data_IF_035098103953
#
_entry.id   IF_035098103953
#
_cell.length_a   1.000
_cell.length_b   1.000
_cell.length_c   1.000
_cell.angle_alpha   90.00
_cell.angle_beta   90.00
_cell.angle_gamma   90.00
#
_symmetry.space_group_name_H-M   'P 1'
#
loop_
_entity.id
_entity.type
_entity.pdbx_description
1 polymer ?
#
# COMPACT_ATOMS: atom_id res chain seq x y z
N UNK A 1 -9.17 20.94 -19.06
CA UNK A 1 -9.20 19.94 -19.41
C UNK A 1 -8.58 18.94 -19.11
N UNK A 2 -8.15 18.01 -18.78
CA UNK A 2 -7.01 17.18 -18.66
C UNK A 2 -7.74 15.54 -19.20
N UNK A 3 -6.37 15.79 -20.34
CA UNK A 3 -6.45 14.75 -21.58
C UNK A 3 -5.66 13.55 -21.03
N UNK A 4 -6.65 12.66 -20.26
CA UNK A 4 -6.22 11.62 -19.85
C UNK A 4 -6.68 10.54 -20.80
N UNK A 5 -7.37 10.24 -21.58
CA UNK A 5 -8.12 9.52 -22.12
C UNK A 5 -6.91 8.63 -23.08
N UNK A 6 -5.81 9.47 -24.22
CA UNK A 6 -4.37 9.03 -24.41
C UNK A 6 -3.82 8.12 -23.29
N UNK A 7 -3.41 8.56 -22.14
CA UNK A 7 -2.91 7.73 -21.45
C UNK A 7 -3.10 6.78 -21.01
N UNK A 8 -4.29 6.64 -20.35
CA UNK A 8 -5.09 5.15 -20.93
C UNK A 8 -5.32 4.60 -22.03
N UNK A 9 -6.12 4.87 -22.66
CA UNK A 9 -5.71 3.98 -23.82
C UNK A 9 -4.20 3.19 -24.50
N UNK A 10 -3.55 4.03 -24.08
CA UNK A 10 -1.82 3.50 -24.76
C UNK A 10 -1.82 2.41 -23.17
N UNK A 11 -1.83 2.68 -21.90
CA UNK A 11 -1.89 2.22 -20.82
C UNK A 11 -2.71 0.62 -21.08
N UNK A 12 -4.04 0.28 -21.66
CA UNK A 12 -4.96 -0.90 -21.69
C UNK A 12 -4.06 -1.51 -22.55
N UNK A 13 -3.11 -1.19 -24.26
CA UNK A 13 -2.56 -1.77 -24.91
C UNK A 13 -1.29 -2.54 -24.47
N UNK A 14 -0.55 -1.51 -23.27
CA UNK A 14 0.30 -2.02 -22.79
C UNK A 14 0.04 -3.12 -21.76
N UNK A 15 -1.04 -3.00 -20.90
CA UNK A 15 -1.46 -4.37 -20.33
C UNK A 15 -1.89 -5.65 -20.92
N UNK A 16 -2.61 -5.21 -22.29
CA UNK A 16 -2.89 -6.65 -22.94
C UNK A 16 -1.82 -6.89 -23.88
N UNK A 17 -0.53 -6.56 -23.70
CA UNK A 17 0.16 -7.23 -24.54
C UNK A 17 1.39 -7.93 -23.13
N UNK A 18 1.60 -7.28 -22.21
CA UNK A 18 2.31 -7.90 -21.03
C UNK A 18 1.18 -9.18 -20.68
N UNK A 19 0.17 -9.41 -20.42
CA UNK A 19 -0.55 -10.27 -20.12
C UNK A 19 -0.01 -11.48 -21.25
N UNK A 20 -0.40 -11.28 -22.70
CA UNK A 20 -0.13 -12.14 -23.90
C UNK A 20 1.14 -12.79 -23.57
N UNK A 21 1.84 -11.17 -23.25
CA UNK A 21 4.31 -11.74 -23.23
C UNK A 21 3.95 -12.69 -22.15
N UNK A 22 3.94 -12.82 -20.95
CA UNK A 22 4.32 -13.07 -19.58
C UNK A 22 3.28 -13.89 -19.24
N UNK A 23 2.67 -14.78 -19.85
CA UNK A 23 2.26 -15.67 -19.09
C UNK A 23 2.25 -16.80 -18.01
N UNK A 24 1.53 -17.05 -17.46
CA UNK A 24 1.77 -18.13 -16.10
C UNK A 24 2.72 -19.05 -16.76
N UNK A 25 2.50 -19.67 -17.53
CA UNK A 25 3.13 -20.99 -18.23
C UNK A 25 4.49 -20.45 -18.47
N UNK A 26 4.76 -18.76 -19.53
CA UNK A 26 5.87 -18.54 -19.89
C UNK A 26 7.31 -18.12 -18.29
N UNK A 27 6.46 -18.00 -17.06
CA UNK A 27 7.53 -17.26 -15.97
C UNK A 27 7.69 -18.30 -15.72
N UNK A 28 6.38 -20.05 -15.35
CA UNK A 28 6.82 -21.14 -14.86
C UNK A 28 8.02 -21.55 -15.02
N UNK A 29 8.15 -21.55 -16.68
CA UNK A 29 9.34 -22.42 -17.43
C UNK A 29 10.83 -21.65 -17.08
N UNK A 30 10.72 -20.05 -17.04
CA UNK A 30 11.96 -19.58 -16.26
C UNK A 30 11.82 -19.93 -14.93
N UNK A 31 11.51 -20.36 -14.15
CA UNK A 31 11.69 -20.84 -12.65
C UNK A 31 12.15 -22.02 -12.53
N UNK A 32 11.87 -23.03 -13.80
CA UNK A 32 12.22 -24.21 -13.42
C UNK A 32 13.97 -24.61 -13.89
N UNK A 33 14.51 -23.54 -14.60
CA UNK A 33 15.61 -23.58 -14.48
C UNK A 33 16.47 -22.90 -13.53
N UNK A 34 15.84 -23.25 -12.61
CA UNK A 34 16.45 -22.83 -11.01
C UNK A 34 16.32 -21.08 -11.14
N UNK A 35 16.29 -20.70 -10.37
CA UNK A 35 16.47 -18.87 -9.68
C UNK A 35 17.17 -18.58 -8.12
N UNK A 36 17.58 -17.53 -8.26
CA UNK A 36 17.96 -16.75 -7.01
C UNK A 36 16.92 -16.11 -6.87
N UNK A 37 16.89 -15.71 -5.35
CA UNK A 37 16.31 -15.13 -4.54
C UNK A 37 17.03 -13.69 -4.58
N UNK A 38 16.32 -12.34 -4.28
CA UNK A 38 17.54 -11.34 -4.06
C UNK A 38 16.27 -10.85 -2.55
N UNK A 39 16.71 -10.90 -1.52
CA UNK A 39 16.36 -10.58 -0.02
C UNK A 39 16.35 -11.95 0.19
N UNK A 40 16.82 -12.07 1.78
CA UNK A 40 16.48 -12.67 2.71
C UNK A 40 15.60 -12.57 3.93
N UNK A 41 14.40 -11.31 3.32
CA UNK A 41 13.59 -10.90 4.61
C UNK A 41 12.54 -11.98 4.48
N UNK A 42 11.46 -11.77 5.55
CA UNK A 42 10.17 -12.55 5.56
C UNK A 42 9.35 -12.61 4.30
N UNK A 43 9.88 -12.01 3.28
CA UNK A 43 8.86 -11.85 1.87
C UNK A 43 9.93 -13.18 1.20
N UNK A 44 11.32 -12.66 0.89
CA UNK A 44 11.83 -13.72 0.42
C UNK A 44 12.29 -15.19 0.76
N UNK A 45 12.10 -15.23 2.22
CA UNK A 45 11.70 -16.41 2.95
C UNK A 45 10.46 -17.55 2.70
N UNK A 46 9.11 -16.76 2.28
CA UNK A 46 8.13 -17.10 1.47
C UNK A 46 8.17 -17.59 0.61
N UNK A 47 9.16 -16.76 -0.70
CA UNK A 47 9.12 -17.28 -2.09
C UNK A 47 10.19 -18.42 -1.74
N UNK A 48 10.90 -18.55 -1.08
CA UNK A 48 11.57 -19.67 -0.89
C UNK A 48 11.00 -20.88 -0.76
N UNK A 49 10.29 -20.91 0.05
CA UNK A 49 9.34 -22.28 0.57
C UNK A 49 8.49 -22.32 -0.38
N UNK A 50 7.43 -21.16 -1.25
CA UNK A 50 6.70 -21.46 -2.25
C UNK A 50 7.79 -22.44 -3.51
N UNK A 51 9.16 -22.33 -3.53
CA UNK A 51 9.84 -22.68 -4.86
C UNK A 51 10.10 -23.98 -4.25
N UNK A 52 10.35 -24.35 -2.85
CA UNK A 52 10.52 -25.74 -2.45
C UNK A 52 9.33 -26.75 -2.50
N UNK A 53 7.98 -25.96 -2.28
CA UNK A 53 6.97 -27.01 -2.43
C UNK A 53 6.54 -27.44 -3.61
N UNK A 54 7.36 -26.39 -4.76
CA UNK A 54 6.84 -26.56 -5.97
C UNK A 54 8.11 -27.32 -7.01
N UNK A 55 8.99 -27.95 -6.40
CA UNK A 55 10.32 -28.40 -6.79
C UNK A 55 11.15 -27.53 -7.65
N UNK A 56 11.17 -26.11 -7.45
CA UNK A 56 11.75 -25.26 -8.36
C UNK A 56 13.23 -25.12 -7.76
N UNK A 57 14.45 -25.11 -8.34
CA UNK A 57 16.06 -25.19 -7.83
C UNK A 57 15.84 -23.91 -7.01
N UNK A 58 16.27 -23.36 -5.86
CA UNK A 58 16.75 -22.15 -5.22
C UNK A 58 17.86 -22.06 -5.59
N UNK A 59 18.95 -21.40 -6.22
CA UNK A 59 20.50 -21.57 -6.60
C UNK A 59 21.05 -20.57 -5.60
N UNK A 60 20.31 -19.91 -4.71
CA UNK A 60 21.03 -18.97 -3.30
C UNK A 60 20.00 -17.69 -3.00
N UNK A 61 20.05 -17.33 -2.32
CA UNK A 61 19.72 -15.97 -2.03
C UNK A 61 20.50 -14.78 -1.58
N UNK A 62 20.65 -13.37 -2.51
CA UNK A 62 20.90 -12.60 -2.39
C UNK A 62 20.64 -11.56 -1.43
N UNK A 63 22.03 -11.25 -0.46
CA UNK A 63 21.65 -10.28 0.46
C UNK A 63 22.81 -9.93 0.78
N UNK A 64 21.97 -8.29 1.18
CA UNK A 64 23.14 -7.63 1.24
C UNK A 64 24.26 -7.81 3.06
N UNK A 65 23.19 -8.27 4.06
CA UNK A 65 23.31 -8.65 5.54
C UNK A 65 24.31 -10.32 5.11
N UNK A 66 24.22 -10.62 4.12
CA UNK A 66 25.01 -12.18 3.75
C UNK A 66 26.72 -12.04 4.84
N UNK A 67 26.96 -13.03 5.68
CA UNK A 67 28.22 -13.15 6.42
C UNK A 67 27.54 -11.98 8.03
N UNK A 68 26.59 -11.77 7.70
CA UNK A 68 26.80 -10.53 9.20
C UNK A 68 26.05 -11.63 10.37
N UNK A 69 25.91 -13.01 9.74
CA UNK A 69 24.78 -13.89 11.00
C UNK A 69 23.23 -13.38 11.40
N UNK A 70 22.89 -11.96 10.41
CA UNK A 70 21.62 -11.53 10.78
C UNK A 70 20.43 -12.08 9.74
N UNK A 71 20.93 -12.71 8.69
CA UNK A 71 20.23 -13.95 7.46
C UNK A 71 21.21 -15.03 7.40
N UNK A 72 20.17 -16.21 7.41
CA UNK A 72 20.59 -17.58 7.13
C UNK A 72 18.97 -17.67 6.88
N UNK A 73 19.64 -18.76 5.90
CA UNK A 73 18.31 -19.80 4.73
C UNK A 73 19.05 -21.14 4.82
N UNK A 74 18.10 -22.36 5.31
CA UNK A 74 18.29 -23.64 5.66
C UNK A 74 18.23 -24.41 4.03
N UNK A 75 19.80 -24.78 3.96
CA UNK A 75 19.81 -25.49 2.90
C UNK A 75 20.13 -24.93 1.65
N UNK A 76 20.22 -23.23 1.59
CA UNK A 76 20.33 -22.38 0.31
C UNK A 76 21.35 -21.32 0.94
N UNK A 77 22.20 -21.09 0.05
CA UNK A 77 23.84 -20.58 0.17
C UNK A 77 22.76 -19.10 0.22
N UNK A 78 23.30 -18.06 0.76
CA UNK A 78 23.01 -16.69 1.22
C UNK A 78 24.26 -15.76 0.41
N UNK A 79 23.92 -15.08 -0.12
CA UNK A 79 24.81 -14.67 -1.22
C UNK A 79 25.30 -12.75 -0.67
N UNK A 80 26.77 -12.42 -0.77
CA UNK A 80 26.71 -11.05 -0.44
C UNK A 80 26.65 -10.48 -2.21
N UNK A 81 25.74 -9.45 -2.57
CA UNK A 81 25.71 -8.83 -3.86
C UNK A 81 26.93 -8.78 -4.30
N UNK A 82 28.31 -8.33 -3.45
CA UNK A 82 29.28 -7.99 -3.95
C UNK A 82 30.07 -9.69 -4.53
N UNK A 83 29.78 -10.67 -4.33
CA UNK A 83 30.59 -12.41 -4.18
C UNK A 83 29.74 -12.39 -5.54
N UNK A 84 28.98 -11.91 -6.32
CA UNK A 84 28.07 -12.90 -7.48
C UNK A 84 29.06 -11.96 -8.49
N UNK A 85 29.36 -12.70 -9.58
CA UNK A 85 30.02 -12.19 -10.80
C UNK A 85 28.96 -12.24 -11.84
N UNK A 86 28.97 -11.75 -12.98
CA UNK A 86 28.20 -11.26 -14.26
C UNK A 86 27.93 -13.03 -14.53
N UNK A 87 29.01 -14.02 -14.65
CA UNK A 87 29.03 -15.14 -15.26
C UNK A 87 27.68 -16.08 -14.11
N UNK A 88 28.19 -15.72 -13.06
CA UNK A 88 27.17 -16.50 -12.18
C UNK A 88 25.47 -15.85 -12.16
N UNK A 89 25.42 -14.75 -13.07
CA UNK A 89 23.80 -14.29 -12.98
C UNK A 89 23.79 -14.60 -14.47
N UNK A 90 24.71 -14.74 -15.52
CA UNK A 90 24.39 -14.81 -17.17
C UNK A 90 23.21 -15.75 -17.12
N UNK A 91 22.75 -15.46 -18.17
CA UNK A 91 21.26 -16.35 -18.53
C UNK A 91 20.79 -17.30 -17.12
N UNK A 92 20.64 -16.62 -16.26
CA UNK A 92 20.00 -16.99 -15.27
C UNK A 92 18.52 -16.15 -14.52
N UNK A 93 17.75 -17.07 -14.27
CA UNK A 93 16.50 -15.75 -13.45
C UNK A 93 16.61 -15.56 -11.71
N UNK A 94 15.79 -14.02 -11.40
CA UNK A 94 16.28 -13.50 -9.92
C UNK A 94 14.46 -13.30 -9.98
N UNK A 95 14.09 -13.50 -8.81
CA UNK A 95 13.17 -13.06 -8.33
C UNK A 95 13.41 -12.42 -6.81
N UNK A 96 12.72 -10.83 -6.79
CA UNK A 96 12.65 -9.94 -6.02
C UNK A 96 12.00 -10.29 -4.88
N UNK A 97 12.70 -10.71 -3.91
CA UNK A 97 12.56 -11.25 -2.48
C UNK A 97 12.28 -9.92 -1.29
N UNK A 98 12.23 -8.85 -1.84
CA UNK A 98 11.87 -7.86 -1.00
C UNK A 98 10.15 -6.89 -1.28
N UNK A 99 9.66 -6.67 -0.43
CA UNK A 99 8.33 -6.21 -0.70
C UNK A 99 8.18 -4.99 0.52
N UNK A 100 8.44 -4.25 0.55
CA UNK A 100 8.45 -2.76 1.99
C UNK A 100 8.21 -1.54 1.12
N UNK A 101 8.00 -0.55 1.86
CA UNK A 101 7.95 0.67 1.29
C UNK A 101 9.64 1.20 1.56
N UNK A 102 10.49 0.80 2.28
CA UNK A 102 11.59 1.64 2.79
C UNK A 102 12.67 0.97 1.70
N UNK A 103 13.04 0.14 0.81
CA UNK A 103 13.66 -0.10 -0.66
C UNK A 103 13.75 -0.12 -1.90
N UNK A 104 13.47 0.79 -2.63
CA UNK A 104 13.95 1.34 -3.97
C UNK A 104 13.83 -0.14 -4.64
N UNK A 105 13.00 -0.39 -5.43
CA UNK A 105 12.78 -1.82 -5.91
C UNK A 105 13.12 -1.06 -7.70
N UNK A 106 13.16 -0.41 -8.23
CA UNK A 106 13.43 0.04 -9.37
C UNK A 106 15.28 0.23 -9.08
N UNK A 107 15.81 0.75 -8.02
CA UNK A 107 17.63 0.99 -8.15
C UNK A 107 17.84 -0.65 -7.80
N UNK A 108 17.03 -1.33 -7.34
CA UNK A 108 17.22 -2.87 -7.08
C UNK A 108 17.51 -3.90 -8.64
N UNK A 109 15.92 -3.60 -9.42
CA UNK A 109 15.87 -3.95 -10.38
C UNK A 109 17.14 -4.04 -11.68
N UNK A 110 17.30 -2.10 -11.58
CA UNK A 110 18.45 -1.41 -12.24
C UNK A 110 19.57 -2.33 -11.85
N UNK A 111 19.95 -2.50 -10.83
CA UNK A 111 21.18 -3.25 -10.39
C UNK A 111 20.99 -5.00 -11.02
N UNK A 112 20.17 -5.87 -10.75
CA UNK A 112 19.88 -6.32 -11.07
C UNK A 112 20.16 -7.17 -12.98
N UNK A 113 19.54 -5.68 -13.27
CA UNK A 113 19.65 -5.99 -14.67
C UNK A 113 21.29 -5.96 -15.43
N UNK A 114 21.99 -4.76 -14.65
CA UNK A 114 23.75 -4.75 -14.74
C UNK A 114 24.30 -5.66 -14.16
N UNK A 115 24.17 -6.42 -13.51
CA UNK A 115 24.69 -7.64 -12.95
C UNK A 115 24.45 -9.28 -13.72
N UNK A 116 23.51 -8.30 -15.01
CA UNK A 116 23.24 -9.55 -16.45
C UNK A 116 22.54 -11.10 -16.08
N UNK A 117 21.41 -10.68 -15.04
CA UNK A 117 20.26 -11.45 -14.98
C UNK A 117 19.26 -11.30 -16.05
N UNK A 118 19.20 -12.52 -16.79
CA UNK A 118 18.71 -12.85 -17.94
C UNK A 118 17.11 -12.49 -17.84
N UNK A 119 16.49 -12.67 -16.98
CA UNK A 119 15.29 -12.73 -16.15
C UNK A 119 14.49 -11.63 -14.89
N UNK A 120 13.99 -11.08 -14.54
CA UNK A 120 13.31 -10.23 -13.16
C UNK A 120 12.15 -10.65 -13.00
N UNK A 121 11.79 -11.29 -12.44
CA UNK A 121 10.21 -11.71 -11.66
C UNK A 121 10.19 -10.68 -10.12
N UNK A 122 9.44 -9.62 -10.38
CA UNK A 122 8.59 -9.04 -9.40
C UNK A 122 7.05 -8.13 -9.84
N UNK A 123 6.53 -7.51 -8.78
CA UNK A 123 5.61 -7.40 -9.09
C UNK A 123 4.15 -8.06 -9.71
N UNK A 124 3.52 -7.98 -10.84
CA UNK A 124 2.49 -8.91 -10.76
C UNK A 124 3.10 -10.28 -11.44
N UNK A 125 4.29 -10.39 -11.36
CA UNK A 125 5.14 -11.96 -12.31
C UNK A 125 4.80 -12.76 -10.76
N UNK A 126 4.73 -11.98 -9.79
CA UNK A 126 4.92 -13.23 -8.78
C UNK A 126 3.65 -13.81 -8.23
N UNK A 127 2.34 -13.28 -8.15
CA UNK A 127 1.16 -13.59 -8.34
C UNK A 127 0.79 -14.64 -9.22
N UNK A 128 1.28 -14.19 -10.79
CA UNK A 128 1.20 -15.17 -11.96
C UNK A 128 2.11 -16.29 -12.00
N UNK A 129 3.41 -16.28 -11.34
CA UNK A 129 3.86 -17.33 -11.33
C UNK A 129 3.81 -18.51 -9.95
N UNK A 130 3.32 -17.99 -8.91
CA UNK A 130 3.15 -18.57 -7.38
C UNK A 130 1.73 -19.14 -7.27
N UNK A 131 1.05 -17.90 -7.84
CA UNK A 131 -0.40 -18.22 -7.23
C UNK A 131 -0.78 -16.82 -5.91
N UNK A 132 -1.92 -17.11 -5.38
CA UNK A 132 -2.42 -16.14 -4.37
C UNK A 132 -1.53 -16.49 -2.96
N UNK A 133 -0.87 -17.59 -2.88
CA UNK A 133 -0.40 -17.73 -2.04
C UNK A 133 0.51 -16.57 -1.38
N UNK A 134 1.51 -15.91 -2.21
CA UNK A 134 2.40 -14.81 -2.36
C UNK A 134 1.36 -13.27 -2.17
N UNK A 135 0.16 -12.90 -2.74
CA UNK A 135 -0.58 -11.92 -2.72
C UNK A 135 0.12 -11.24 -1.15
N UNK A 136 0.01 -10.43 -1.24
CA UNK A 136 0.22 -9.19 -0.58
C UNK A 136 -0.03 -7.93 -0.32
N UNK A 137 -1.42 -6.75 0.41
CA UNK A 137 -0.85 -5.39 -0.03
C UNK A 137 -1.88 -5.51 -1.41
N UNK A 138 -1.17 -4.52 -2.29
CA UNK A 138 -1.49 -4.31 -3.60
C UNK A 138 -0.58 -5.21 -4.46
N UNK A 139 0.02 -6.43 -4.12
CA UNK A 139 0.93 -6.85 -4.96
C UNK A 139 -0.63 -8.25 -5.37
N UNK A 140 -0.92 -8.28 -6.84
CA UNK A 140 -1.81 -8.65 -8.00
C UNK A 140 -1.31 -8.94 -8.97
N UNK A 141 -2.06 -10.27 -9.72
CA UNK A 141 -1.80 -10.40 -11.39
C UNK A 141 -2.29 -9.35 -12.13
N UNK A 142 -1.77 -9.14 -13.15
CA UNK A 142 -2.45 -8.22 -14.54
C UNK A 142 -3.70 -8.58 -14.68
N UNK A 143 -4.40 -9.38 -14.59
CA UNK A 143 -5.70 -9.38 -14.72
C UNK A 143 -6.35 -8.69 -14.08
N UNK A 144 -6.74 -8.47 -13.26
CA UNK A 144 -7.45 -7.61 -12.44
C UNK A 144 -7.31 -5.99 -12.57
N UNK A 145 -6.16 -6.01 -13.90
CA UNK A 145 -6.15 -4.34 -13.91
C UNK A 145 -7.44 -4.02 -15.37
N UNK A 146 -7.38 -5.49 -16.10
CA UNK A 146 -8.19 -5.30 -17.04
C UNK A 146 -9.85 -5.38 -16.80
N UNK A 147 -9.88 -6.29 -16.15
CA UNK A 147 -11.32 -6.67 -15.53
C UNK A 147 -11.90 -5.23 -15.11
N UNK A 148 -11.13 -4.37 -14.77
CA UNK A 148 -11.17 -3.07 -14.49
C UNK A 148 -11.22 -2.02 -14.86
N UNK A 149 -10.76 -2.25 -15.73
CA UNK A 149 -9.94 -1.08 -16.79
C UNK A 149 -10.79 -0.21 -17.16
N UNK A 150 -12.21 -0.15 -17.43
CA UNK A 150 -13.23 1.05 -17.24
C UNK A 150 -13.50 1.78 -16.10
N UNK A 151 -13.30 1.14 -14.51
CA UNK A 151 -13.62 2.33 -13.60
C UNK A 151 -12.09 2.67 -13.25
N UNK A 152 -10.86 2.05 -13.39
CA UNK A 152 -9.36 3.05 -13.61
C UNK A 152 -9.26 3.88 -14.84
N UNK A 153 -10.11 3.84 -16.00
CA UNK A 153 -10.25 5.38 -16.44
C UNK A 153 -11.23 6.34 -16.24
N UNK A 154 -12.60 5.81 -15.69
CA UNK A 154 -13.59 6.46 -15.06
C UNK A 154 -13.08 7.32 -14.14
N UNK A 155 -12.02 6.80 -13.27
CA UNK A 155 -11.51 7.28 -11.88
C UNK A 155 -10.13 8.73 -12.87
N UNK A 156 -9.15 8.08 -13.59
CA UNK A 156 -8.49 9.01 -14.17
C UNK A 156 -9.07 10.26 -14.85
N UNK A 157 -10.24 10.04 -15.48
CA UNK A 157 -11.31 11.40 -15.85
C UNK A 157 -12.01 12.26 -14.88
N UNK A 158 -11.98 11.85 -12.86
CA UNK A 158 -12.57 12.09 -12.05
C UNK A 158 -11.50 13.14 -11.68
N UNK A 159 -10.10 12.79 -11.85
CA UNK A 159 -9.08 13.57 -10.82
C UNK A 159 -8.38 14.92 -11.61
N UNK A 160 -8.35 15.34 -10.21
CA UNK A 160 -8.62 16.58 -10.77
C UNK A 160 -7.20 17.95 -11.24
N UNK A 161 -6.44 17.14 -11.21
CA UNK A 161 -5.09 17.20 -12.08
C UNK A 161 -4.47 16.88 -12.72
N UNK A 162 -3.30 17.36 -13.21
CA UNK A 162 -2.68 16.04 -14.02
C UNK A 162 -1.49 15.30 -13.39
N UNK A 163 -1.40 15.53 -12.21
CA UNK A 163 -0.27 15.56 -11.36
C UNK A 163 -0.59 13.86 -10.38
N UNK A 164 -1.69 13.90 -10.55
CA UNK A 164 -3.01 12.68 -10.19
C UNK A 164 -2.66 11.71 -11.14
N UNK A 165 -3.37 12.22 -12.29
CA UNK A 165 -3.80 11.24 -13.46
C UNK A 165 -2.00 10.08 -13.46
N UNK A 166 -1.16 11.38 -13.77
CA UNK A 166 0.17 10.65 -13.91
C UNK A 166 0.72 9.79 -12.97
N UNK A 167 0.12 9.92 -11.58
CA UNK A 167 0.42 9.43 -10.48
C UNK A 167 -0.04 7.82 -10.66
N UNK A 168 -1.75 8.03 -10.82
CA UNK A 168 -2.54 6.89 -11.54
C UNK A 168 -1.35 5.72 -12.36
N UNK A 169 -1.22 6.57 -13.33
CA UNK A 169 -1.06 5.88 -14.60
C UNK A 169 0.31 5.04 -14.36
N UNK A 170 1.24 5.91 -13.25
CA UNK A 170 2.66 5.61 -12.67
C UNK A 170 2.52 4.16 -12.24
N UNK A 171 1.58 4.04 -11.06
CA UNK A 171 1.26 2.96 -9.79
C UNK A 171 1.11 1.96 -10.85
N UNK A 172 -0.02 2.16 -11.69
CA UNK A 172 -0.44 0.58 -12.74
C UNK A 172 0.32 0.18 -13.48
N UNK A 173 1.62 1.28 -14.15
CA UNK A 173 2.85 0.55 -14.46
C UNK A 173 3.82 0.22 -13.76
N UNK A 174 3.63 0.54 -12.47
CA UNK A 174 4.87 0.33 -11.63
C UNK A 174 3.87 -1.46 -11.46
N UNK A 175 3.09 -1.67 -10.72
CA UNK A 175 2.56 -2.65 -10.52
C UNK A 175 2.35 -3.90 -11.42
N UNK A 176 1.66 -3.38 -12.42
CA UNK A 176 1.11 -4.55 -13.50
C UNK A 176 2.41 -4.93 -14.95
N UNK A 177 2.82 -3.46 -15.15
CA UNK A 177 4.36 -3.77 -16.32
C UNK A 177 5.94 -3.69 -15.74
N UNK A 178 5.93 -3.91 -14.32
CA UNK A 178 7.20 -3.81 -14.17
C UNK A 178 7.54 -2.61 -14.30
N UNK A 179 7.39 -0.92 -14.02
CA UNK A 179 8.21 -0.51 -14.33
C UNK A 179 8.97 -0.02 -13.31
N UNK A 180 10.29 0.43 -13.37
CA UNK A 180 11.16 0.52 -12.45
C UNK A 180 11.45 2.02 -12.31
N UNK A 181 10.62 2.81 -12.70
CA UNK A 181 10.53 4.32 -12.29
C UNK A 181 9.40 4.50 -12.11
N UNK A 182 9.04 5.75 -10.88
CA UNK A 182 7.51 6.08 -10.46
C UNK A 182 8.06 8.04 -10.59
N UNK A 183 7.37 8.19 -11.60
CA UNK A 183 7.10 9.53 -12.61
C UNK A 183 5.71 10.41 -12.48
N UNK A 184 5.07 10.49 -11.78
CA UNK A 184 6.24 11.61 -10.43
C UNK A 184 6.73 11.08 -9.48
N UNK A 185 8.05 11.68 -8.85
CA UNK A 185 8.38 10.93 -7.96
C UNK A 185 7.53 11.34 -6.05
N UNK A 186 7.65 9.80 -5.60
CA UNK A 186 7.18 10.01 -3.88
C UNK A 186 6.97 11.52 -2.86
N UNK A 187 6.43 12.03 -2.70
CA UNK A 187 5.78 13.00 -2.16
C UNK A 187 6.39 12.95 -0.57
N UNK A 188 7.55 12.71 -0.01
CA UNK A 188 8.18 12.23 1.16
C UNK A 188 7.81 13.69 1.89
N UNK A 189 7.50 13.38 3.33
CA UNK A 189 7.08 13.73 4.25
C UNK A 189 6.07 14.54 4.55
N UNK A 190 5.42 14.63 3.62
CA UNK A 190 3.79 15.75 3.50
C UNK A 190 2.57 14.78 3.38
N UNK A 191 2.71 13.20 3.42
CA UNK A 191 1.67 12.25 3.58
C UNK A 191 0.41 13.22 4.58
N UNK A 192 -0.75 13.14 4.15
CA UNK A 192 -1.69 13.60 4.52
C UNK A 192 -2.03 14.91 4.76
N UNK A 193 -1.25 15.70 4.44
CA UNK A 193 -1.22 16.96 4.23
C UNK A 193 -0.11 17.61 2.86
N UNK A 194 -0.73 17.05 1.85
CA UNK A 194 0.32 17.73 0.52
C UNK A 194 0.70 19.04 0.73
N UNK A 195 1.65 19.78 0.26
CA UNK A 195 2.15 20.93 -0.18
C UNK A 195 1.53 21.77 -1.04
N UNK A 196 0.68 21.00 -2.15
CA UNK A 196 0.14 21.42 -3.18
C UNK A 196 -1.36 21.14 -3.07
N UNK A 197 -1.72 20.70 -1.89
CA UNK A 197 -3.12 20.92 -1.85
C UNK A 197 -3.57 22.11 -0.57
N UNK A 198 -4.40 22.59 -0.58
CA UNK A 198 -4.72 23.85 0.73
C UNK A 198 -4.80 23.52 1.82
N UNK A 199 -4.10 24.27 3.01
CA UNK A 199 -3.89 23.81 4.30
C UNK A 199 -5.30 24.50 5.00
N UNK A 200 -5.17 24.62 6.15
CA UNK A 200 -6.59 25.11 7.28
C UNK A 200 -6.19 26.26 7.57
N UNK A 201 -7.41 27.43 7.12
CA UNK A 201 -7.32 28.34 7.77
C UNK A 201 -8.07 29.05 9.23
N UNK A 202 -8.49 27.73 10.01
CA UNK A 202 -8.99 27.83 11.30
C UNK A 202 -8.69 26.51 11.65
N UNK A 203 -8.50 26.50 13.40
CA UNK A 203 -8.64 25.22 14.28
C UNK A 203 -9.72 24.38 13.67
N UNK A 204 -9.26 22.82 13.26
CA UNK A 204 -9.90 21.84 13.07
C UNK A 204 -10.55 20.36 14.22
N UNK A 205 -11.53 19.93 13.57
CA UNK A 205 -11.47 18.39 14.28
C UNK A 205 -11.36 17.71 13.52
N UNK A 206 -10.23 17.01 13.88
CA UNK A 206 -9.36 16.07 13.56
C UNK A 206 -9.77 14.59 13.49
N UNK A 207 -10.23 13.93 12.65
CA UNK A 207 -10.66 12.26 13.03
C UNK A 207 -9.36 11.66 12.40
N UNK A 208 -8.84 10.72 13.23
CA UNK A 208 -7.77 9.70 12.82
C UNK A 208 -7.90 8.51 12.91
N UNK A 209 -8.04 8.10 12.17
CA UNK A 209 -8.51 6.65 11.94
C UNK A 209 -7.17 5.53 11.31
N UNK A 210 -6.80 4.69 12.72
CA UNK A 210 -5.20 4.10 12.34
C UNK A 210 -4.13 5.21 13.22
N UNK A 211 -4.50 5.61 14.61
CA UNK A 211 -4.11 6.58 15.08
C UNK A 211 -2.17 6.33 14.93
N UNK A 212 -2.59 5.09 15.51
CA UNK A 212 -0.57 4.65 16.09
C UNK A 212 -0.62 4.50 17.17
N UNK A 213 0.40 5.32 16.95
CA UNK A 213 1.12 6.02 18.50
C UNK A 213 1.27 8.16 18.40
N UNK A 214 0.27 8.34 17.80
CA UNK A 214 -0.14 9.61 17.72
C UNK A 214 0.50 10.43 16.81
N UNK A 215 1.34 9.92 15.19
CA UNK A 215 2.55 10.37 14.49
C UNK A 215 2.08 11.48 13.68
N UNK A 216 0.45 11.24 13.20
CA UNK A 216 -0.63 11.60 12.30
C UNK A 216 -0.76 13.59 13.23
N UNK A 217 -1.04 13.02 14.36
CA UNK A 217 -1.34 14.64 15.04
C UNK A 217 0.22 15.58 15.12
N UNK A 218 1.14 14.43 15.37
CA UNK A 218 2.49 15.14 15.79
C UNK A 218 2.79 15.86 14.28
N UNK A 219 2.53 15.26 13.18
CA UNK A 219 2.94 15.78 12.21
C UNK A 219 1.93 17.07 11.64
N UNK A 220 0.87 16.88 11.82
CA UNK A 220 -0.32 18.13 11.82
C UNK A 220 0.34 19.19 12.15
N UNK A 221 0.52 19.38 13.84
CA UNK A 221 1.03 20.15 14.45
C UNK A 221 2.44 20.78 14.01
N UNK A 222 3.19 19.87 13.58
CA UNK A 222 4.65 20.47 12.88
C UNK A 222 4.44 21.71 11.69
N UNK A 223 3.31 21.04 10.74
CA UNK A 223 2.75 21.97 9.69
C UNK A 223 1.97 22.79 10.14
N UNK A 224 1.97 23.43 11.19
CA UNK A 224 1.13 24.17 11.68
C UNK A 224 -0.36 24.38 11.72
N UNK A 225 -0.82 23.40 11.83
CA UNK A 225 -2.24 23.06 12.01
C UNK A 225 -2.60 23.16 13.00
N UNK A 226 -3.92 23.91 13.83
CA UNK A 226 -4.35 24.06 14.62
C UNK A 226 -4.89 22.54 14.63
N UNK A 227 -5.26 22.13 16.11
CA UNK A 227 -6.12 21.17 16.52
C UNK A 227 -7.20 21.72 17.32
N UNK A 228 -8.61 21.72 17.48
CA UNK A 228 -9.37 21.92 18.29
C UNK A 228 -9.74 20.66 19.45
N UNK A 229 -10.37 19.81 18.62
CA UNK A 229 -10.78 18.47 19.04
C UNK A 229 -9.62 17.23 18.02
N UNK A 230 -9.36 16.22 18.88
CA UNK A 230 -8.44 15.04 18.33
C UNK A 230 -9.93 14.06 17.95
N UNK A 231 -10.05 12.62 17.65
CA UNK A 231 -10.66 11.52 17.58
C UNK A 231 -10.14 10.75 17.07
N UNK A 232 -9.57 9.85 18.08
CA UNK A 232 -8.49 9.02 17.40
C UNK A 232 -9.16 7.59 17.51
N UNK A 233 -8.56 6.67 16.73
CA UNK A 233 -9.02 5.12 16.96
C UNK A 233 -7.96 4.37 16.44
N UNK A 234 -7.71 3.28 17.49
CA UNK A 234 -6.55 2.10 17.37
C UNK A 234 -6.60 1.47 17.97
N UNK A 235 -6.79 0.40 17.16
CA UNK A 235 -7.60 -0.99 17.69
C UNK A 235 -6.24 -1.59 18.27
N UNK A 236 -4.97 -1.60 18.15
CA UNK A 236 -4.20 -2.75 18.67
C UNK A 236 -3.64 -1.68 19.86
N UNK A 237 -3.84 -2.99 20.81
CA UNK A 237 -3.86 -2.51 22.47
C UNK A 237 -2.25 -2.04 22.74
N UNK A 238 -0.86 -2.42 21.72
CA UNK A 238 0.10 -2.13 22.00
C UNK A 238 0.35 -0.65 21.57
N UNK A 239 0.04 -0.29 20.37
CA UNK A 239 -0.01 0.90 20.05
C UNK A 239 -0.84 1.95 20.44
N UNK A 240 -2.40 1.36 20.98
CA UNK A 240 -3.42 2.55 21.34
C UNK A 240 -2.69 2.76 23.28
N UNK A 241 -2.10 1.80 23.88
CA UNK A 241 -1.05 2.19 24.74
C UNK A 241 -0.35 3.49 24.73
N UNK A 242 0.43 3.66 23.68
CA UNK A 242 1.19 4.69 23.07
C UNK A 242 0.62 5.81 22.84
N UNK A 243 -0.47 5.62 22.23
CA UNK A 243 -1.26 6.65 21.51
C UNK A 243 -1.97 7.55 22.95
N UNK A 244 -2.77 6.69 24.23
CA UNK A 244 -2.84 6.97 25.40
C UNK A 244 -1.92 8.10 26.09
N UNK A 245 -0.65 7.54 26.26
CA UNK A 245 0.20 8.55 27.17
C UNK A 245 0.44 9.51 26.18
N UNK A 246 0.79 9.53 24.70
CA UNK A 246 1.08 10.45 24.05
C UNK A 246 -0.49 12.07 24.48
N UNK A 247 -1.48 11.39 24.43
CA UNK A 247 -3.00 11.54 24.42
C UNK A 247 -2.86 12.60 25.79
N UNK A 248 -2.19 12.15 26.41
CA UNK A 248 -2.24 12.87 27.71
C UNK A 248 -1.58 13.99 28.25
N UNK A 249 -0.52 14.44 27.19
CA UNK A 249 0.33 15.31 26.80
C UNK A 249 0.48 16.25 25.60
N UNK A 250 -0.40 15.63 24.63
CA UNK A 250 -0.74 16.10 23.42
C UNK A 250 -0.77 17.94 23.48
N UNK A 251 -1.45 18.48 24.30
CA UNK A 251 -2.12 19.47 24.46
C UNK A 251 -2.83 19.84 23.51
N UNK A 252 -3.94 18.89 23.33
CA UNK A 252 -5.63 18.98 22.50
C UNK A 252 -6.47 18.36 23.38
N UNK A 253 -7.92 18.38 22.97
CA UNK A 253 -8.86 17.55 23.79
C UNK A 253 -8.86 16.38 22.88
N UNK A 254 -8.60 15.29 23.30
CA UNK A 254 -8.50 13.96 22.70
C UNK A 254 -9.61 13.04 23.34
N UNK A 255 -10.02 12.47 22.13
CA UNK A 255 -11.06 11.41 22.59
C UNK A 255 -9.90 10.27 21.76
N UNK A 256 -10.02 9.09 22.44
CA UNK A 256 -9.43 8.31 22.01
C UNK A 256 -10.11 6.84 22.44
N UNK A 257 -10.39 6.12 21.40
CA UNK A 257 -10.84 4.86 21.06
C UNK A 257 -10.29 3.57 20.69
N UNK A 258 -10.18 2.91 21.74
CA UNK A 258 -9.68 1.63 21.47
C UNK A 258 -10.29 0.24 20.84
N UNK A 259 -10.35 1.04 19.48
CA UNK A 259 -11.40 0.13 18.49
C UNK A 259 -11.22 0.56 16.80
N UNK A 260 -11.49 -0.82 16.25
CA UNK A 260 -11.36 0.03 14.37
C UNK A 260 -12.93 0.94 14.16
N UNK A 261 -12.66 1.36 12.61
CA UNK A 261 -13.64 1.76 12.08
C UNK A 261 -14.22 0.73 10.79
N UNK A 262 -15.34 0.71 10.85
CA UNK A 262 -15.76 0.34 9.96
C UNK A 262 -17.27 0.50 9.36
N UNK A 263 -18.65 0.17 8.79
CA UNK A 263 -19.80 -0.08 8.33
C UNK A 263 -20.90 0.49 9.57
N UNK A 264 -20.90 -0.49 10.69
CA UNK A 264 -21.25 -0.84 11.73
C UNK A 264 -20.51 -1.67 13.04
N UNK A 265 -21.38 -1.38 14.36
CA UNK A 265 -20.94 -2.02 15.90
C UNK A 265 -20.24 -3.62 14.98
N UNK A 266 -19.68 -4.06 15.28
CA UNK A 266 -19.50 -5.89 15.40
C UNK A 266 -17.82 -6.23 15.70
N UNK A 267 -17.57 -7.47 15.99
CA UNK A 267 -16.35 -8.01 16.56
C UNK A 267 -15.56 -8.65 15.54
N UNK A 268 -14.73 -8.10 14.84
CA UNK A 268 -13.41 -8.59 14.18
C UNK A 268 -12.28 -9.69 15.01
N UNK A 269 -11.73 -10.46 14.33
CA UNK A 269 -10.59 -10.78 14.60
C UNK A 269 -9.29 -10.27 14.18
N UNK A 270 -8.35 -10.23 14.75
CA UNK A 270 -7.27 -9.19 14.88
C UNK A 270 -5.64 -9.53 14.82
N UNK A 271 -5.06 -9.99 13.98
CA UNK A 271 -3.62 -9.99 14.29
C UNK A 271 -2.32 -8.94 15.08
N UNK A 272 -2.38 -9.66 16.38
CA UNK A 272 -1.31 -8.77 17.21
C UNK A 272 0.14 -9.18 16.67
N UNK A 273 0.70 -8.19 16.30
CA UNK A 273 2.28 -8.60 16.55
C UNK A 273 3.09 -8.50 15.66
N UNK A 274 2.40 -8.31 14.30
CA UNK A 274 3.52 -8.20 13.06
C UNK A 274 4.08 -7.04 12.78
N UNK A 275 5.21 -6.50 12.71
CA UNK A 275 5.82 -5.38 12.90
C UNK A 275 5.77 -4.20 11.32
N UNK A 276 4.50 -4.58 10.64
CA UNK A 276 4.64 -3.58 9.71
C UNK A 276 2.63 -3.95 9.23
N UNK A 277 1.50 -4.25 9.83
CA UNK A 277 0.24 -4.32 9.14
C UNK A 277 -0.19 -5.27 9.89
N UNK A 278 -0.96 -4.60 11.33
CA UNK A 278 -1.91 -5.40 12.26
C UNK A 278 -3.13 -5.67 11.43
N UNK A 279 -3.67 -7.19 10.61
CA UNK A 279 -5.21 -7.02 9.52
C UNK A 279 -6.16 -7.39 10.01
N UNK A 280 -7.10 -7.61 10.00
CA UNK A 280 -8.55 -7.94 10.17
C UNK A 280 -8.24 -9.05 9.09
N UNK A 281 -8.32 -10.48 9.94
CA UNK A 281 -8.23 -12.02 9.41
C UNK A 281 -9.68 -12.33 9.62
N UNK A 282 -9.97 -12.76 8.00
CA UNK A 282 -11.63 -13.55 7.78
C UNK A 282 -11.30 -15.07 8.44
N UNK A 283 -10.04 -15.51 8.75
CA UNK A 283 -10.72 -17.12 9.39
C UNK A 283 -8.99 -17.04 10.07
N UNK A 284 -9.35 -16.69 11.50
CA UNK A 284 -8.40 -16.99 12.74
C UNK A 284 -9.00 -17.86 13.84
N UNK A 285 -8.07 -18.88 14.12
CA UNK A 285 -8.66 -19.34 15.55
C UNK A 285 -7.87 -18.74 16.70
N UNK A 286 -6.40 -17.93 16.52
CA UNK A 286 -6.15 -17.21 17.62
C UNK A 286 -5.72 -15.55 17.00
N UNK A 287 -6.90 -15.19 17.09
CA UNK A 287 -6.57 -13.50 16.68
C UNK A 287 -7.35 -12.99 18.21
N UNK A 288 -6.86 -11.47 18.23
CA UNK A 288 -7.36 -10.97 19.67
C UNK A 288 -8.77 -10.48 18.59
N UNK A 289 -9.80 -10.69 20.02
CA UNK A 289 -10.55 -9.72 19.55
C UNK A 289 -10.99 -8.16 19.90
N UNK A 290 -11.32 -7.73 18.55
CA UNK A 290 -11.39 -5.81 18.31
C UNK A 290 -12.69 -5.73 18.44
N UNK A 291 -13.50 -4.84 19.32
CA UNK A 291 -14.60 -4.12 18.48
C UNK A 291 -14.24 -3.02 17.40
N UNK A 292 -15.27 -3.17 16.65
CA UNK A 292 -15.66 -2.10 15.42
C UNK A 292 -16.40 -1.22 15.37
N UNK A 293 -16.98 0.28 15.13
CA UNK A 293 -17.99 0.88 15.21
C UNK A 293 -17.96 1.70 14.27
N UNK A 294 -19.07 2.26 13.65
CA UNK A 294 -18.96 3.60 12.67
C UNK A 294 -19.19 4.72 13.29
N UNK A 295 -18.49 5.37 12.64
CA UNK A 295 -18.73 7.13 12.77
C UNK A 295 -19.57 8.08 12.89
N UNK A 296 -20.60 7.62 12.13
CA UNK A 296 -22.18 8.24 12.56
C UNK A 296 -22.93 7.69 13.65
N UNK A 297 -22.62 6.79 14.35
CA UNK A 297 -23.19 5.53 15.67
C UNK A 297 -22.48 6.44 16.45
N UNK A 298 -21.18 6.91 16.52
CA UNK A 298 -20.55 7.54 17.91
C UNK A 298 -20.14 8.87 18.05
N UNK A 299 -20.37 9.41 16.94
CA UNK A 299 -20.29 11.07 16.56
C UNK A 299 -21.74 11.91 16.05
N UNK A 300 -22.59 11.11 16.36
CA UNK A 300 -23.66 11.72 15.25
C UNK A 300 -23.90 13.41 15.32
N UNK A 301 -23.26 14.40 15.90
CA UNK A 301 -23.29 15.61 16.27
C UNK A 301 -21.97 16.73 16.47
N UNK A 302 -21.13 15.85 15.93
CA UNK A 302 -19.57 15.81 16.54
C UNK A 302 -19.15 16.95 14.92
N UNK A 303 -18.86 17.96 14.61
CA UNK A 303 -18.55 18.60 13.22
C UNK A 303 -17.17 18.04 12.80
N UNK A 304 -17.30 17.18 12.20
CA UNK A 304 -15.24 16.66 12.15
C UNK A 304 -14.96 17.99 10.45
N UNK A 305 -13.79 18.33 10.41
CA UNK A 305 -13.18 18.94 9.34
C UNK A 305 -12.18 18.02 8.64
N UNK A 306 -11.50 17.25 9.22
CA UNK A 306 -10.52 16.71 8.77
C UNK A 306 -10.73 15.33 9.37
N UNK A 307 -10.82 14.61 8.23
CA UNK A 307 -10.43 12.61 8.25
C UNK A 307 -9.25 12.53 7.95
N UNK A 308 -8.68 11.41 8.23
CA UNK A 308 -7.42 10.58 7.60
C UNK A 308 -7.88 9.20 8.00
N UNK A 309 -8.08 8.60 6.78
CA UNK A 309 -8.08 6.49 7.60
C UNK A 309 -6.66 5.98 6.93
N UNK A 310 -6.01 5.34 7.24
CA UNK A 310 -5.02 4.44 7.28
C UNK A 310 -5.31 3.63 8.18
N UNK A 311 -6.25 2.57 7.85
CA UNK A 311 -6.72 1.11 8.65
C UNK A 311 -6.78 0.03 7.93
N UNK A 312 -5.41 -0.51 7.19
CA UNK A 312 -5.12 -1.99 6.42
C UNK A 312 -6.14 -2.71 5.79
N UNK A 313 -6.89 -1.58 5.03
CA UNK A 313 -7.83 -1.98 4.06
C UNK A 313 -9.47 -2.23 4.58
N UNK A 314 -9.79 -1.60 5.71
CA UNK A 314 -10.43 -1.25 5.92
C UNK A 314 -11.54 -0.02 5.89
N UNK A 315 -10.81 0.62 4.95
CA UNK A 315 -11.19 2.23 4.51
C UNK A 315 -12.52 2.31 3.88
N UNK A 316 -12.66 1.67 2.74
CA UNK A 316 -14.04 1.71 2.25
C UNK A 316 -15.24 0.97 3.18
N UNK A 317 -15.44 0.13 4.34
CA UNK A 317 -16.09 0.23 5.46
C UNK A 317 -16.04 1.46 5.79
N UNK A 318 -15.26 1.70 6.58
CA UNK A 318 -15.08 2.97 7.30
C UNK A 318 -15.58 4.24 6.74
N UNK A 319 -15.36 4.66 5.34
CA UNK A 319 -16.42 5.33 4.91
C UNK A 319 -17.77 5.48 4.32
N UNK A 320 -18.27 4.28 4.59
CA UNK A 320 -19.74 3.68 4.57
C UNK A 320 -20.35 4.43 5.72
N UNK A 321 -19.62 4.18 7.10
CA UNK A 321 -19.69 4.33 8.16
C UNK A 321 -19.61 5.51 8.50
N UNK A 322 -19.12 6.49 8.23
CA UNK A 322 -19.26 7.95 8.10
C UNK A 322 -20.06 8.94 7.58
N UNK A 323 -20.41 8.05 6.15
CA UNK A 323 -21.62 9.10 4.94
C UNK A 323 -22.53 9.84 5.34
N UNK A 324 -23.31 9.36 6.95
CA UNK A 324 -24.05 11.15 6.98
C UNK A 324 -22.83 12.07 7.68
N UNK A 325 -21.76 12.09 8.28
CA UNK A 325 -20.95 12.65 8.81
C UNK A 325 -20.26 13.75 7.33
N UNK A 326 -19.99 12.94 6.63
CA UNK A 326 -19.44 13.39 5.14
C UNK A 326 -20.00 14.10 4.65
N UNK A 327 -21.43 13.81 4.26
CA UNK A 327 -23.05 14.70 3.82
C UNK A 327 -22.81 16.03 4.31
N UNK A 328 -23.16 15.71 6.02
CA UNK A 328 -23.04 16.82 6.63
C UNK A 328 -22.23 17.78 6.68
N UNK A 329 -21.37 17.29 6.93
CA UNK A 329 -20.14 18.31 7.73
C UNK A 329 -18.91 18.91 6.53
N UNK A 330 -19.23 17.77 5.10
CA UNK A 330 -18.08 18.34 4.05
C UNK A 330 -16.58 18.07 4.53
N UNK A 331 -16.00 17.37 5.59
CA UNK A 331 -14.86 17.21 5.74
C UNK A 331 -14.12 17.13 4.22
N UNK A 332 -12.26 17.68 4.98
CA UNK A 332 -11.51 16.85 3.79
C UNK A 332 -10.92 15.71 4.30
N UNK A 333 -10.90 14.62 3.21
CA UNK A 333 -10.79 13.55 3.58
C UNK A 333 -9.24 12.86 2.89
N UNK A 334 -8.39 12.55 3.20
CA UNK A 334 -7.36 11.50 3.43
C UNK A 334 -7.35 10.45 3.31
N UNK A 335 -7.51 9.83 2.78
CA UNK A 335 -7.59 8.14 2.69
C UNK A 335 -6.58 7.19 2.21
N UNK A 336 -6.33 6.17 2.94
CA UNK A 336 -5.43 4.94 1.99
C UNK A 336 -5.98 4.89 1.11
N UNK A 337 -5.30 3.96 -0.28
CA UNK A 337 -5.83 3.99 -1.16
C UNK A 337 -4.60 2.31 -1.65
N UNK A 338 -3.99 1.75 -0.96
CA UNK A 338 -2.69 0.93 -1.19
C UNK A 338 -3.21 -0.23 -0.69
N UNK A 339 -4.04 -0.54 0.78
CA UNK A 339 -3.92 -1.70 1.43
C UNK A 339 -4.31 -3.26 0.48
N UNK A 340 -5.39 -2.88 0.15
CA UNK A 340 -5.37 -4.36 -1.48
C UNK A 340 -5.65 -3.89 -2.58
N UNK A 341 -5.33 -4.41 -4.08
CA UNK A 341 -4.89 -4.04 -5.10
C UNK A 341 -5.82 -3.13 -5.67
N UNK A 342 -7.66 -3.25 -5.47
CA UNK A 342 -8.42 -2.52 -5.71
C UNK A 342 -8.77 -1.44 -5.02
N UNK A 343 -8.34 -1.46 -4.36
CA UNK A 343 -8.16 0.35 -3.14
C UNK A 343 -7.90 1.15 -3.92
N UNK A 344 -6.79 0.86 -5.07
CA UNK A 344 -6.04 2.18 -5.82
C UNK A 344 -7.19 2.80 -6.96
N UNK A 345 -8.11 2.34 -7.25
CA UNK A 345 -9.70 2.64 -7.79
C UNK A 345 -10.89 2.75 -6.77
N UNK A 346 -10.97 1.99 -6.25
CA UNK A 346 -12.43 1.65 -5.50
C UNK A 346 -12.27 3.18 -4.20
N UNK A 347 -11.52 3.13 -3.71
CA UNK A 347 -11.35 4.42 -2.66
C UNK A 347 -11.59 5.17 -3.08
N UNK A 348 -10.70 5.93 -4.12
CA UNK A 348 -11.35 7.58 -4.55
C UNK A 348 -12.47 8.05 -5.42
N UNK A 349 -12.88 6.30 -5.88
CA UNK A 349 -14.12 6.63 -7.01
C UNK A 349 -15.33 6.52 -5.42
N UNK A 350 -15.73 5.89 -4.33
CA UNK A 350 -16.53 6.17 -3.77
C UNK A 350 -16.24 7.29 -3.09
N UNK A 351 -15.07 8.13 -3.02
CA UNK A 351 -14.72 9.01 -2.48
C UNK A 351 -15.22 10.43 -3.44
N UNK A 352 -15.32 9.92 -4.69
CA UNK A 352 -16.09 10.71 -5.78
C UNK A 352 -17.30 11.02 -5.60
N UNK A 353 -18.08 9.68 -5.39
CA UNK A 353 -19.76 9.58 -4.88
C UNK A 353 -20.36 10.17 -3.74
N UNK A 354 -19.08 9.80 -2.60
CA UNK A 354 -19.40 11.07 -1.56
C UNK A 354 -19.75 12.18 -1.31
N UNK A 355 -18.53 12.95 -2.00
CA UNK A 355 -18.41 14.34 -2.27
C UNK A 355 -18.48 14.56 -4.15
N UNK A 356 -19.89 14.98 -4.97
CA UNK A 356 -19.67 14.54 -6.26
C UNK A 356 -19.79 16.10 -6.62
N UNK A 357 -19.07 17.14 -5.44
CA UNK A 357 -19.31 18.55 -5.74
C UNK A 357 -17.73 18.95 -5.46
N UNK A 358 -16.43 18.00 -4.92
CA UNK A 358 -15.56 18.15 -4.44
C UNK A 358 -14.48 17.50 -5.64
N UNK A 359 -13.37 18.35 -5.36
CA UNK A 359 -11.73 17.64 -5.68
C UNK A 359 -11.59 16.43 -5.50
N UNK A 360 -11.25 15.52 -6.39
CA UNK A 360 -10.50 14.69 -6.24
C UNK A 360 -8.88 14.34 -6.75
N UNK A 361 -7.95 13.97 -5.79
CA UNK A 361 -6.61 14.10 -5.84
C UNK A 361 -6.22 12.93 -5.77
N UNK A 362 -4.88 12.41 -6.59
CA UNK A 362 -3.73 11.17 -5.69
C UNK A 362 -2.72 11.73 -6.08
N UNK A 363 -1.88 10.80 -4.50
CA UNK A 363 -0.59 11.19 -4.33
C UNK A 363 -0.26 10.08 -3.47
N UNK A 364 0.92 9.67 -4.40
CA UNK A 364 2.18 8.66 -3.68
C UNK A 364 3.49 9.18 -2.81
N UNK A 365 3.56 8.56 -2.08
CA UNK A 365 4.22 9.24 -0.67
C UNK A 365 5.48 8.61 -0.34
N UNK A 366 5.65 7.05 -0.50
CA UNK A 366 6.43 6.03 -0.53
C UNK A 366 6.93 5.55 -1.65
N UNK A 367 8.38 4.76 -1.49
CA UNK A 367 8.95 4.19 -2.94
C UNK A 367 7.96 2.77 -2.83
N UNK A 368 7.81 2.21 -4.31
CA UNK A 368 7.36 1.05 -4.22
C UNK A 368 5.78 0.91 -4.40
N UNK A 369 5.26 2.22 -4.87
CA UNK A 369 3.49 2.13 -4.45
C UNK A 369 2.93 2.02 -3.28
N UNK A 370 3.75 1.87 -1.88
CA UNK A 370 3.38 2.17 -0.89
C UNK A 370 2.83 3.57 -0.25
N UNK A 371 1.55 3.92 0.38
CA UNK A 371 1.58 4.84 0.81
C UNK A 371 0.68 6.16 -0.13
N UNK A 372 -0.34 5.30 -1.00
CA UNK A 372 -0.86 5.83 -2.00
C UNK A 372 -2.12 6.87 -0.92
N UNK A 373 -2.23 7.63 -1.20
CA UNK A 373 -3.60 8.60 -0.48
C UNK A 373 -4.33 8.95 -1.30
N UNK A 374 -5.73 9.27 -1.43
CA UNK A 374 -6.73 9.73 -1.87
C UNK A 374 -7.04 10.82 -1.47
N UNK A 375 -7.31 12.26 -1.43
CA UNK A 375 -7.65 13.39 -1.20
C UNK A 375 -9.24 13.45 -1.74
N UNK A 376 -10.45 14.24 -0.27
CA UNK A 376 -11.30 14.93 -1.35
C UNK A 376 -11.39 16.07 -0.75
#
# INVERSE_FOLDING_TARGET
MSNAAPIFDKLKDDLTAAIKRRTRGYLQDRLQCGAYIYGAGGFGRRIARLMSDRDIPCLGIIDRRAGTGLVEARNVPVLHPKSISSADCAGKTVVLGIFNPFDDFGEIVRWLRSAGFAEILWGADLPEAFGPDIADFWLSGRQIFIDQFDRIRALGNSLADQTSIDTLATIIRFRALNGDRLDPAPSFGTQYLPDDLHGFSRPITFLDGGAYDGDTLRALKKFGVEISQWLAFEPDRSNFAKLAAFGAICGVPATLMPCGLSDRAHIVQFAEGHDTGSRVLEDVQTGVSVQCVAVDDVFQNVPIDYVKLDIEGAEGAALRGMAKAVQKYRPRLAVSAYHRPADLWDIPLQLSDMMPDGKLYLRHHYPNTFEVVAYA
#
